data_IF_231429006564
#
_entry.id   IF_231429006564
#
_cell.length_a   1.000
_cell.length_b   1.000
_cell.length_c   1.000
_cell.angle_alpha   90.00
_cell.angle_beta   90.00
_cell.angle_gamma   90.00
#
_symmetry.space_group_name_H-M   'P 1'
#
loop_
_entity.id
_entity.type
_entity.pdbx_description
1 polymer ?
#
# COMPACT_ATOMS: atom_id res chain seq x y z
N UNK A 1 48.13 -31.27 -64.75
CA UNK A 1 47.56 -29.94 -63.71
C UNK A 1 46.52 -30.27 -63.52
N UNK A 2 46.07 -29.90 -62.16
CA UNK A 2 44.82 -29.54 -61.27
C UNK A 2 45.71 -27.65 -61.17
N UNK A 3 44.25 -27.11 -60.70
CA UNK A 3 44.44 -25.93 -59.90
C UNK A 3 44.26 -25.78 -58.65
N UNK A 4 45.38 -25.69 -58.14
CA UNK A 4 45.16 -24.61 -56.76
C UNK A 4 44.70 -23.70 -56.22
N UNK A 5 43.29 -24.03 -55.84
CA UNK A 5 42.09 -23.36 -55.28
C UNK A 5 43.32 -22.13 -53.87
N UNK A 6 43.35 -21.36 -54.08
CA UNK A 6 44.03 -20.42 -52.80
C UNK A 6 42.86 -19.88 -51.97
N UNK A 7 43.13 -20.22 -50.70
CA UNK A 7 42.35 -19.94 -49.38
C UNK A 7 42.03 -18.22 -49.51
N UNK A 8 40.48 -18.60 -49.72
CA UNK A 8 39.77 -16.87 -49.56
C UNK A 8 39.60 -16.62 -48.02
N UNK A 9 40.54 -15.72 -47.94
CA UNK A 9 41.02 -14.82 -46.74
C UNK A 9 38.93 -14.33 -45.84
N UNK A 10 38.70 -15.04 -44.99
CA UNK A 10 37.14 -14.15 -44.69
C UNK A 10 37.53 -13.22 -44.12
N UNK A 11 36.59 -11.81 -44.85
CA UNK A 11 36.70 -10.16 -44.27
C UNK A 11 35.71 -10.85 -42.79
N UNK A 12 36.22 -11.04 -41.95
CA UNK A 12 35.06 -11.12 -41.03
C UNK A 12 34.29 -10.22 -40.45
N UNK A 13 33.33 -9.87 -40.60
CA UNK A 13 32.18 -8.91 -40.10
C UNK A 13 31.11 -10.00 -39.25
N UNK A 14 31.51 -11.21 -38.60
CA UNK A 14 31.50 -11.90 -37.32
C UNK A 14 31.25 -11.13 -35.84
N UNK A 15 32.61 -10.68 -35.55
CA UNK A 15 33.13 -9.88 -34.52
C UNK A 15 32.16 -8.56 -34.06
N UNK A 16 32.37 -7.88 -34.84
CA UNK A 16 31.49 -6.75 -34.35
C UNK A 16 29.69 -6.98 -34.25
N UNK A 17 29.41 -7.83 -35.06
CA UNK A 17 27.84 -8.15 -35.11
C UNK A 17 27.89 -9.02 -33.64
N UNK A 18 28.58 -10.15 -33.40
CA UNK A 18 28.15 -10.80 -31.96
C UNK A 18 28.80 -9.65 -31.05
N UNK A 19 29.39 -8.80 -30.88
CA UNK A 19 29.46 -7.39 -29.83
C UNK A 19 27.87 -7.08 -29.85
N UNK A 20 27.49 -6.35 -31.05
CA UNK A 20 26.42 -5.74 -30.83
C UNK A 20 24.87 -6.66 -30.47
N UNK A 21 24.73 -8.33 -30.94
CA UNK A 21 24.14 -8.92 -30.50
C UNK A 21 23.79 -9.08 -28.70
N UNK A 22 25.26 -9.39 -28.34
CA UNK A 22 25.87 -9.31 -26.87
C UNK A 22 25.33 -8.36 -26.33
N UNK A 23 25.44 -6.71 -26.21
CA UNK A 23 24.94 -5.68 -25.87
C UNK A 23 23.85 -5.18 -25.88
N UNK A 24 23.16 -5.72 -26.85
CA UNK A 24 21.61 -5.59 -26.67
C UNK A 24 20.87 -6.43 -25.82
N UNK A 25 21.53 -7.40 -25.66
CA UNK A 25 21.31 -8.86 -24.80
C UNK A 25 21.84 -8.33 -23.60
N UNK A 26 22.85 -7.98 -23.12
CA UNK A 26 22.27 -7.02 -21.87
C UNK A 26 21.93 -6.17 -21.43
N UNK A 27 21.78 -5.00 -22.32
CA UNK A 27 20.73 -3.80 -22.37
C UNK A 27 19.10 -4.39 -22.20
N UNK A 28 19.09 -5.78 -22.14
CA UNK A 28 17.28 -6.08 -22.36
C UNK A 28 17.28 -6.68 -20.88
N UNK A 29 18.26 -7.29 -20.29
CA UNK A 29 18.12 -7.96 -19.48
C UNK A 29 18.41 -7.20 -17.98
N UNK A 30 19.19 -5.97 -17.99
CA UNK A 30 19.09 -5.09 -17.47
C UNK A 30 17.95 -4.35 -17.10
N UNK A 31 17.46 -4.22 -17.86
CA UNK A 31 15.91 -3.84 -17.82
C UNK A 31 14.86 -4.48 -17.40
N UNK A 32 14.61 -5.59 -17.16
CA UNK A 32 13.98 -6.55 -16.87
C UNK A 32 14.38 -6.86 -15.46
N UNK A 33 15.12 -7.04 -14.95
CA UNK A 33 16.01 -7.12 -13.58
C UNK A 33 15.32 -5.40 -12.86
N UNK A 34 15.72 -4.23 -13.21
CA UNK A 34 15.14 -3.02 -13.03
C UNK A 34 13.67 -3.19 -12.63
N UNK A 35 12.93 -3.92 -13.53
CA UNK A 35 11.60 -3.85 -13.53
C UNK A 35 10.73 -5.20 -12.46
N UNK A 36 11.59 -6.16 -12.42
CA UNK A 36 11.39 -7.02 -11.22
C UNK A 36 11.79 -6.08 -9.44
N UNK A 37 12.56 -5.46 -9.27
CA UNK A 37 12.95 -4.83 -8.54
C UNK A 37 11.66 -3.53 -8.07
N UNK A 38 11.20 -3.05 -9.15
CA UNK A 38 10.28 -1.89 -8.75
C UNK A 38 8.99 -2.67 -8.52
N UNK A 39 8.60 -3.94 -9.09
CA UNK A 39 7.46 -4.37 -9.07
C UNK A 39 7.77 -5.23 -7.56
N UNK A 40 8.83 -5.52 -6.92
CA UNK A 40 8.63 -6.02 -5.37
C UNK A 40 8.53 -4.90 -4.69
N UNK A 41 9.19 -3.98 -4.71
CA UNK A 41 8.97 -2.57 -4.11
C UNK A 41 6.97 -2.13 -3.68
N UNK A 42 6.86 -2.38 -5.01
CA UNK A 42 5.29 -2.23 -5.30
C UNK A 42 4.37 -3.24 -3.86
N UNK A 43 4.88 -4.38 -4.50
CA UNK A 43 4.01 -5.30 -4.20
C UNK A 43 3.79 -5.27 -2.08
N UNK A 44 5.05 -4.80 -1.93
CA UNK A 44 5.24 -4.50 -0.13
C UNK A 44 4.85 -3.61 0.00
N UNK A 45 4.70 -2.65 -0.84
CA UNK A 45 3.53 -1.03 -0.43
C UNK A 45 2.20 -1.43 -0.66
N UNK A 46 1.71 -2.11 -1.50
CA UNK A 46 0.24 -2.70 -1.42
C UNK A 46 -0.05 -3.44 -0.17
N UNK A 47 1.06 -4.33 0.02
CA UNK A 47 0.33 -5.14 1.61
C UNK A 47 0.52 -4.31 2.56
N UNK A 48 1.84 -3.47 2.89
CA UNK A 48 1.39 -2.36 3.54
C UNK A 48 -0.29 -1.22 3.85
N UNK A 49 -0.40 -1.06 2.52
CA UNK A 49 -1.43 -0.24 2.51
C UNK A 49 -2.81 -1.21 3.05
N UNK A 50 -2.75 -2.52 2.65
CA UNK A 50 -3.92 -3.46 2.67
C UNK A 50 -3.86 -3.63 3.98
N UNK A 51 -2.93 -3.50 4.98
CA UNK A 51 -2.53 -3.74 5.94
C UNK A 51 -3.21 -2.58 7.32
N UNK A 52 -2.84 -1.18 6.74
CA UNK A 52 -2.91 0.14 7.21
C UNK A 52 -4.54 0.68 7.05
N UNK A 53 -5.85 -0.64 5.84
CA UNK A 53 -6.86 -0.39 5.84
C UNK A 53 -7.68 -1.11 6.53
N UNK A 54 -7.05 -2.31 6.96
CA UNK A 54 -7.30 -3.36 7.98
C UNK A 54 -7.35 -2.44 9.59
N UNK A 55 -6.49 -2.05 9.46
CA UNK A 55 -6.00 -1.19 10.83
C UNK A 55 -7.03 -0.10 11.15
N UNK A 56 -7.21 0.95 10.10
CA UNK A 56 -8.30 1.60 10.23
C UNK A 56 -9.44 1.08 10.39
N UNK A 57 -10.17 0.04 9.74
CA UNK A 57 -11.42 -0.28 9.73
C UNK A 57 -11.74 -0.82 11.34
N UNK A 58 -10.59 -1.56 11.45
CA UNK A 58 -10.55 -2.47 13.07
C UNK A 58 -10.73 -0.80 13.70
N UNK A 59 -10.03 -0.60 14.08
CA UNK A 59 -10.17 0.96 14.70
C UNK A 59 -11.59 1.71 14.88
N UNK A 60 -12.35 2.09 13.36
CA UNK A 60 -13.54 2.28 13.41
C UNK A 60 -14.61 1.61 13.85
N UNK A 61 -14.58 0.43 14.02
CA UNK A 61 -15.10 -0.67 14.21
C UNK A 61 -15.16 -0.75 16.25
N UNK A 62 -14.06 -0.66 16.34
CA UNK A 62 -14.34 -0.64 18.18
C UNK A 62 -14.71 0.95 18.52
N UNK A 63 -13.80 2.24 17.91
CA UNK A 63 -14.56 3.08 18.14
C UNK A 63 -16.04 3.27 17.81
N UNK A 64 -16.83 2.91 17.22
CA UNK A 64 -18.28 2.84 16.99
C UNK A 64 -18.88 2.46 18.23
N UNK A 65 -18.19 1.23 18.57
CA UNK A 65 -18.82 0.20 19.79
C UNK A 65 -18.85 1.15 21.09
N UNK A 66 -17.48 1.62 21.16
CA UNK A 66 -17.37 2.65 22.35
C UNK A 66 -18.21 3.69 22.09
N UNK A 67 -18.48 4.54 21.60
CA UNK A 67 -18.97 6.16 20.99
C UNK A 67 -20.91 5.40 21.41
N UNK A 68 -21.21 3.91 21.09
CA UNK A 68 -22.45 4.26 20.90
C UNK A 68 -23.39 3.24 22.53
N UNK A 69 -21.82 2.48 23.07
CA UNK A 69 -21.86 1.68 24.67
C UNK A 69 -21.52 3.65 25.55
N UNK A 70 -21.00 3.72 25.65
CA UNK A 70 -20.60 5.22 26.27
C UNK A 70 -21.74 6.38 25.90
N UNK A 71 -22.07 6.33 24.47
CA UNK A 71 -22.91 7.73 24.84
C UNK A 71 -22.86 8.79 24.22
N UNK A 72 -21.24 8.72 24.14
CA UNK A 72 -20.10 10.01 23.89
C UNK A 72 -18.76 9.73 23.21
N UNK A 73 -18.35 10.97 22.38
CA UNK A 73 -17.31 10.84 22.43
C UNK A 73 -15.93 10.70 23.36
N UNK A 74 -15.77 10.99 24.30
CA UNK A 74 -15.30 10.81 25.51
C UNK A 74 -14.71 9.40 26.33
N UNK A 75 -16.00 8.55 25.52
CA UNK A 75 -15.42 6.80 25.80
C UNK A 75 -14.96 6.24 24.78
N UNK A 76 -14.31 7.06 23.51
CA UNK A 76 -13.77 6.38 22.50
C UNK A 76 -11.88 6.43 22.87
N UNK A 77 -11.79 5.59 22.24
CA UNK A 77 -9.96 5.31 22.74
C UNK A 77 -9.49 6.37 21.63
N UNK A 78 -8.44 6.92 21.98
CA UNK A 78 -7.66 7.84 20.71
C UNK A 78 -6.97 7.00 19.98
N UNK A 79 -6.19 6.06 20.46
CA UNK A 79 -5.63 5.43 19.61
C UNK A 79 -5.13 3.68 20.33
N UNK A 80 -5.48 2.55 19.49
CA UNK A 80 -5.44 1.35 19.01
C UNK A 80 -3.59 0.61 18.68
N UNK A 81 -2.91 0.17 19.49
CA UNK A 81 -1.98 -0.68 18.38
C UNK A 81 -1.97 -2.01 18.72
N UNK A 82 -1.81 -2.53 17.34
CA UNK A 82 -1.94 -3.66 16.58
C UNK A 82 -0.37 -4.78 17.12
N UNK A 83 -0.58 -5.50 18.08
CA UNK A 83 0.46 -6.22 18.06
C UNK A 83 0.32 -8.18 17.51
N UNK A 84 -0.59 -8.08 17.43
CA UNK A 84 -1.10 -9.63 16.80
C UNK A 84 -1.12 -10.00 15.35
N UNK A 85 -0.85 -11.13 15.08
CA UNK A 85 0.17 -12.09 13.57
C UNK A 85 -1.05 -11.08 12.63
N UNK A 86 -0.43 -10.45 11.86
CA UNK A 86 -1.44 -10.16 10.83
C UNK A 86 -1.41 -8.32 10.43
N UNK A 87 -1.62 -7.34 11.92
CA UNK A 87 -1.30 -6.13 12.04
C UNK A 87 -0.06 -5.49 12.98
N UNK A 88 0.83 -6.69 13.32
CA UNK A 88 2.08 -6.27 13.82
C UNK A 88 2.35 -5.02 13.28
N UNK A 89 3.16 -4.31 14.35
CA UNK A 89 3.13 -3.00 13.97
C UNK A 89 2.29 -1.64 12.72
N UNK A 90 0.91 -2.24 13.20
CA UNK A 90 0.25 -0.83 12.76
C UNK A 90 -0.33 -0.36 14.08
N UNK A 91 -1.12 1.17 13.65
CA UNK A 91 -2.04 1.77 15.02
C UNK A 91 -2.80 2.28 13.82
N UNK A 92 -3.77 2.15 14.95
CA UNK A 92 -5.19 3.38 14.70
C UNK A 92 -5.25 3.86 15.21
N UNK A 93 -5.10 5.68 14.95
CA UNK A 93 -5.25 6.52 15.48
C UNK A 93 -6.89 6.97 15.45
N UNK A 94 -7.32 7.64 16.64
CA UNK A 94 -9.21 7.70 15.93
C UNK A 94 -9.54 9.26 16.87
N UNK A 95 -10.18 9.60 16.31
CA UNK A 95 -11.46 11.44 16.43
C UNK A 95 -12.48 10.84 16.26
N UNK A 96 -13.11 12.18 16.92
CA UNK A 96 -14.43 11.68 17.30
C UNK A 96 -15.30 13.04 17.41
N UNK A 97 -16.20 13.24 16.62
CA UNK A 97 -16.69 14.25 16.78
C UNK A 97 -18.62 13.83 16.91
N UNK A 98 -19.37 14.47 17.81
CA UNK A 98 -20.85 14.42 18.19
C UNK A 98 -21.07 15.62 17.79
N UNK A 99 -22.39 15.62 16.69
CA UNK A 99 -23.10 16.54 16.51
C UNK A 99 -24.87 16.76 17.06
N UNK A 100 -25.53 17.45 17.21
CA UNK A 100 -27.07 16.99 17.90
C UNK A 100 -27.89 17.63 16.35
N UNK A 101 -28.28 16.67 15.33
CA UNK A 101 -29.07 16.88 14.41
C UNK A 101 -30.39 16.75 14.42
N UNK A 102 -31.38 17.20 14.17
CA UNK A 102 -32.86 16.58 13.87
C UNK A 102 -32.82 15.88 12.54
N UNK A 103 -33.10 14.54 12.57
CA UNK A 103 -32.81 13.54 11.42
C UNK A 103 -34.15 12.93 10.94
N UNK A 104 -35.20 13.01 11.74
CA UNK A 104 -36.52 12.23 12.01
C UNK A 104 -37.33 13.45 11.80
N UNK A 105 -37.11 14.69 11.82
CA UNK A 105 -37.84 15.42 11.81
C UNK A 105 -38.88 15.44 13.19
N UNK A 106 -38.39 15.33 14.27
CA UNK A 106 -38.96 15.12 15.76
C UNK A 106 -38.35 16.39 16.69
N UNK A 107 -39.27 16.65 17.45
CA UNK A 107 -39.09 17.48 18.39
C UNK A 107 -37.41 17.47 19.53
N UNK A 108 -37.14 16.29 19.34
CA UNK A 108 -35.79 15.96 20.51
C UNK A 108 -34.80 16.02 19.00
N UNK A 109 -33.48 16.34 18.92
CA UNK A 109 -32.50 16.42 18.27
C UNK A 109 -32.01 15.03 18.81
N UNK A 110 -31.56 13.99 17.77
CA UNK A 110 -30.27 12.83 17.74
C UNK A 110 -29.11 13.53 17.91
N UNK A 111 -28.44 12.81 18.73
CA UNK A 111 -26.77 12.53 18.22
C UNK A 111 -26.19 11.84 17.55
N UNK A 112 -25.31 12.32 16.52
CA UNK A 112 -24.52 11.72 15.32
C UNK A 112 -22.94 11.85 15.98
N UNK A 113 -22.30 10.98 15.78
CA UNK A 113 -21.08 9.93 16.17
C UNK A 113 -20.81 10.54 14.32
N UNK A 114 -19.32 11.55 14.53
CA UNK A 114 -18.68 11.43 13.02
C UNK A 114 -17.23 10.64 13.78
N UNK A 115 -16.92 9.21 13.57
CA UNK A 115 -15.04 8.56 13.77
C UNK A 115 -14.42 8.60 12.58
N UNK A 116 -13.57 9.65 13.01
CA UNK A 116 -12.26 9.59 11.75
C UNK A 116 -11.16 8.17 12.51
N UNK A 117 -10.79 7.25 12.08
CA UNK A 117 -10.04 6.03 11.92
C UNK A 117 -9.05 6.16 10.84
N UNK A 118 -7.02 6.59 11.13
CA UNK A 118 -6.11 6.61 10.45
C UNK A 118 -5.98 5.05 10.91
N UNK A 119 -5.22 4.28 10.13
CA UNK A 119 -4.57 3.15 10.33
C UNK A 119 -3.45 3.26 9.65
N UNK A 120 -2.30 3.06 10.36
CA UNK A 120 -0.97 3.31 9.94
C UNK A 120 0.10 2.09 10.16
N UNK A 121 0.75 1.46 9.18
CA UNK A 121 1.17 0.67 9.10
C UNK A 121 2.91 0.76 8.39
N UNK A 122 4.07 -0.36 9.18
CA UNK A 122 5.59 0.38 8.73
C UNK A 122 5.85 1.24 9.48
N UNK A 123 7.30 1.61 9.17
CA UNK A 123 7.86 2.77 9.32
C UNK A 123 8.39 3.41 8.48
N UNK A 124 8.88 4.77 8.45
CA UNK A 124 9.94 5.46 7.55
C UNK A 124 8.98 5.74 6.30
N UNK A 125 9.91 5.87 4.92
CA UNK A 125 9.48 6.33 3.98
C UNK A 125 8.62 5.47 3.49
N UNK A 126 8.49 4.23 3.92
CA UNK A 126 7.66 3.39 3.43
C UNK A 126 5.92 3.13 3.55
N UNK A 127 5.97 3.66 5.23
CA UNK A 127 4.88 3.54 5.89
C UNK A 127 3.72 3.96 5.33
N UNK A 128 2.52 2.77 5.15
CA UNK A 128 1.15 3.48 4.32
C UNK A 128 0.40 3.59 5.24
N UNK A 129 -0.69 4.88 5.26
CA UNK A 129 -1.95 4.99 5.89
C UNK A 129 -3.06 5.50 5.20
N UNK A 130 -4.38 5.01 6.08
CA UNK A 130 -5.67 4.98 5.11
C UNK A 130 -6.10 5.58 6.23
N UNK A 131 -7.29 6.09 6.04
CA UNK A 131 -8.28 6.78 6.99
C UNK A 131 -9.90 6.28 6.30
N UNK A 132 -10.41 6.33 7.49
CA UNK A 132 -11.37 5.65 7.21
C UNK A 132 -13.04 6.42 8.53
N UNK A 133 -13.80 7.16 7.54
CA UNK A 133 -14.78 8.18 8.39
C UNK A 133 -16.16 7.00 8.51
N UNK A 134 -16.67 7.09 9.11
CA UNK A 134 -17.94 6.12 9.72
C UNK A 134 -18.29 7.02 10.37
N UNK A 135 -20.13 7.76 9.91
CA UNK A 135 -20.87 8.37 11.06
C UNK A 135 -22.25 7.46 11.57
N UNK A 136 -22.46 6.87 12.74
CA UNK A 136 -23.35 6.42 13.42
C UNK A 136 -24.39 7.22 14.17
N UNK A 137 -25.52 7.09 14.68
CA UNK A 137 -26.30 7.60 15.41
C UNK A 137 -26.51 6.45 16.44
#
# INVERSE_FOLDING_TARGET
MYPEQGIKQQRGAGLPVALFIITVLALIVTSMAQQQESAGASVSQQILSQRAFYAAESGAQVAVTEALSGGSCGAVSSSINFSNGGLSSCSAGITCTSVQADIDGSPAPETVFTLLSNGQCGSGPEAASRTIEVRVR
#
